data_IF_255124766117
#
_entry.id   IF_255124766117
#
_cell.length_a   1.000
_cell.length_b   1.000
_cell.length_c   1.000
_cell.angle_alpha   90.00
_cell.angle_beta   90.00
_cell.angle_gamma   90.00
#
_symmetry.space_group_name_H-M   'P 1'
#
loop_
_entity.id
_entity.type
_entity.pdbx_description
1 polymer ?
#
# COMPACT_ATOMS: atom_id res chain seq x y z
N UNK A 1 9.95 6.48 -12.95
CA UNK A 1 10.87 5.73 -12.35
C UNK A 1 10.17 4.40 -11.74
N UNK A 2 9.97 3.57 -12.85
CA UNK A 2 9.42 1.86 -12.96
C UNK A 2 8.51 1.73 -11.84
N UNK A 3 7.41 2.92 -11.20
CA UNK A 3 6.42 2.42 -10.46
C UNK A 3 6.69 2.49 -8.88
N UNK A 4 8.09 3.07 -8.75
CA UNK A 4 8.65 3.09 -7.33
C UNK A 4 8.23 3.43 -5.61
N UNK A 5 8.12 3.54 -5.03
CA UNK A 5 7.71 4.53 -3.94
C UNK A 5 8.31 5.39 -3.14
N UNK A 6 8.05 6.60 -3.56
CA UNK A 6 8.90 7.79 -3.09
C UNK A 6 7.91 8.10 -1.63
N UNK A 7 8.51 9.13 -0.52
CA UNK A 7 7.91 9.23 0.56
C UNK A 7 6.37 9.78 0.06
N UNK A 8 6.32 10.54 -0.84
CA UNK A 8 5.14 11.32 -1.22
C UNK A 8 4.34 10.12 -1.87
N UNK A 9 4.85 9.33 -2.52
CA UNK A 9 3.85 8.01 -3.03
C UNK A 9 2.99 6.89 -1.69
N UNK A 10 4.24 6.66 -0.89
CA UNK A 10 3.80 6.17 0.42
C UNK A 10 2.37 6.99 1.28
N UNK A 11 2.97 8.23 1.55
CA UNK A 11 1.97 9.42 2.47
C UNK A 11 0.41 9.43 1.17
N UNK A 12 0.42 9.29 -0.33
CA UNK A 12 -0.86 9.33 -0.87
C UNK A 12 -1.26 8.34 -0.75
N UNK A 13 -0.61 6.89 -0.95
CA UNK A 13 -1.44 5.08 -0.57
C UNK A 13 -1.75 5.68 0.60
N UNK A 14 -1.53 5.66 1.59
CA UNK A 14 -2.05 5.63 3.26
C UNK A 14 -3.03 6.53 3.11
N UNK A 15 -3.31 8.29 2.49
CA UNK A 15 -4.61 8.64 2.47
C UNK A 15 -5.84 8.12 1.92
N UNK A 16 -5.18 7.44 0.75
CA UNK A 16 -6.72 6.60 -0.28
C UNK A 16 -6.94 5.66 0.81
N UNK A 17 -6.40 4.81 1.41
CA UNK A 17 -6.93 3.84 2.85
C UNK A 17 -7.76 4.33 4.18
N UNK A 18 -7.18 5.65 4.44
CA UNK A 18 -8.06 6.17 5.07
C UNK A 18 -9.08 6.73 4.78
N UNK A 19 -9.74 7.26 3.76
CA UNK A 19 -10.65 8.02 3.06
C UNK A 19 -11.03 6.29 2.89
N UNK A 20 -11.05 5.48 2.31
CA UNK A 20 -11.87 4.08 2.40
C UNK A 20 -11.81 3.34 3.64
N UNK A 21 -11.30 4.00 5.01
CA UNK A 21 -12.00 3.15 5.75
C UNK A 21 -12.74 3.94 6.63
N UNK A 22 -12.36 5.39 6.53
CA UNK A 22 -13.52 6.39 7.03
C UNK A 22 -15.50 6.47 6.74
N UNK A 23 -14.85 5.89 5.26
CA UNK A 23 -16.51 5.95 4.73
C UNK A 23 -16.62 4.92 3.98
N UNK A 24 -16.27 3.43 4.88
CA UNK A 24 -16.13 2.52 4.38
C UNK A 24 -16.43 1.91 3.04
N UNK A 25 -15.28 2.25 2.10
CA UNK A 25 -15.35 1.98 0.59
C UNK A 25 -14.83 0.43 0.48
N UNK A 26 -15.03 -0.34 -0.36
CA UNK A 26 -14.18 -1.59 -0.82
C UNK A 26 -12.59 -0.83 -1.50
N UNK A 27 -11.98 -1.49 -1.26
CA UNK A 27 -10.83 -1.53 -2.07
C UNK A 27 -10.22 -1.74 -3.47
N UNK A 28 -9.64 -1.46 -4.25
CA UNK A 28 -9.29 -2.22 -5.55
C UNK A 28 -8.05 -1.56 -5.42
N UNK A 29 -6.69 -2.40 -5.28
CA UNK A 29 -5.27 -2.12 -5.72
C UNK A 29 -4.70 -2.29 -7.27
N UNK A 30 -4.44 -1.74 -8.02
CA UNK A 30 -4.01 -1.71 -9.69
C UNK A 30 -2.35 -2.15 -8.83
N UNK A 31 -1.86 -3.26 -9.17
CA UNK A 31 -0.26 -3.23 -8.38
C UNK A 31 0.84 -3.42 -9.54
N UNK A 32 1.08 -2.15 -9.87
CA UNK A 32 2.07 -2.45 -10.76
C UNK A 32 3.56 -1.71 -10.35
N UNK A 33 4.52 -2.00 -9.90
CA UNK A 33 5.39 -1.58 -9.37
C UNK A 33 6.97 -2.20 -8.36
N UNK A 34 7.51 -1.38 -8.89
CA UNK A 34 9.35 -1.75 -9.02
C UNK A 34 9.85 -2.10 -7.39
N UNK A 35 8.84 -1.96 -6.57
CA UNK A 35 9.50 -1.44 -5.08
C UNK A 35 9.68 0.15 -4.55
N UNK A 36 10.00 -0.26 -3.25
CA UNK A 36 10.91 1.44 -2.86
C UNK A 36 11.86 2.20 -3.42
N UNK A 37 11.91 3.66 -3.55
CA UNK A 37 12.61 4.05 -4.10
C UNK A 37 13.84 4.19 -2.91
N UNK A 38 15.27 3.29 -3.11
CA UNK A 38 15.86 2.60 -2.34
C UNK A 38 17.08 4.03 -1.69
N UNK A 39 17.41 4.95 -2.53
CA UNK A 39 18.12 6.31 -2.11
C UNK A 39 17.27 7.35 -1.17
N UNK A 40 16.03 7.12 -0.80
CA UNK A 40 15.71 7.57 0.13
C UNK A 40 14.21 6.82 1.04
N UNK A 41 15.20 5.56 1.49
CA UNK A 41 14.75 3.89 1.93
C UNK A 41 13.91 4.55 3.87
N UNK A 42 15.13 5.34 4.39
CA UNK A 42 14.22 6.19 5.42
C UNK A 42 13.10 6.88 5.63
N UNK A 43 13.07 7.49 4.50
CA UNK A 43 12.00 8.11 4.31
C UNK A 43 10.62 7.52 3.73
N UNK A 44 10.53 6.21 3.81
CA UNK A 44 10.07 5.10 3.13
C UNK A 44 9.44 4.25 3.64
N UNK A 45 10.51 3.38 4.53
CA UNK A 45 10.36 2.44 5.31
C UNK A 45 9.75 2.24 7.05
N UNK A 46 10.68 3.01 7.73
CA UNK A 46 10.76 2.52 8.92
C UNK A 46 9.82 3.36 9.83
N UNK A 47 9.19 4.20 9.80
CA UNK A 47 8.32 4.87 10.56
C UNK A 47 7.17 4.28 10.99
N UNK A 48 5.98 4.67 11.36
CA UNK A 48 4.81 4.39 11.30
C UNK A 48 3.33 4.63 10.54
N UNK A 49 4.04 5.64 9.39
CA UNK A 49 3.14 5.91 8.76
C UNK A 49 3.76 6.17 7.64
N UNK A 50 4.92 5.08 7.51
CA UNK A 50 5.56 4.41 6.13
C UNK A 50 5.14 3.67 5.41
N UNK A 51 5.78 2.67 4.52
CA UNK A 51 5.34 1.61 3.48
C UNK A 51 4.50 0.23 4.47
N UNK A 52 5.12 -0.19 5.88
CA UNK A 52 4.28 -0.86 6.51
C UNK A 52 2.86 -0.85 6.65
N UNK A 53 2.21 0.49 6.70
CA UNK A 53 0.93 0.88 7.18
C UNK A 53 0.34 0.27 6.30
N UNK A 54 0.73 -0.09 4.94
CA UNK A 54 -0.41 -0.33 4.24
C UNK A 54 -0.49 -1.47 4.36
N UNK A 55 -0.51 -2.36 5.21
CA UNK A 55 -0.81 -3.92 5.42
C UNK A 55 -1.47 -4.00 6.43
N UNK A 56 -1.07 -3.16 7.57
CA UNK A 56 -1.80 -2.73 8.84
C UNK A 56 -2.87 -2.39 8.25
N UNK A 57 -3.36 -1.21 7.58
CA UNK A 57 -4.69 -0.73 7.07
C UNK A 57 -5.43 -1.64 6.59
N UNK A 58 -4.80 -2.87 5.24
CA UNK A 58 -5.44 -3.76 4.57
C UNK A 58 -6.07 -4.96 5.63
N UNK A 59 -5.28 -5.74 6.50
CA UNK A 59 -5.75 -5.97 7.93
C UNK A 59 -6.85 -5.64 8.62
N UNK A 60 -6.57 -4.38 9.25
CA UNK A 60 -8.08 -3.81 9.47
C UNK A 60 -9.17 -3.64 9.24
N UNK A 61 -9.29 -3.23 7.77
CA UNK A 61 -9.92 -3.10 7.41
C UNK A 61 -10.66 -4.37 6.82
N UNK A 62 -9.86 -5.21 6.11
CA UNK A 62 -10.78 -6.60 6.17
C UNK A 62 -11.37 -6.70 7.45
N UNK A 63 -10.57 -7.20 8.48
CA UNK A 63 -11.36 -7.07 10.19
C UNK A 63 -12.36 -6.26 10.04
N UNK A 64 -12.81 -5.46 9.47
CA UNK A 64 -13.49 -4.62 9.64
C UNK A 64 -14.70 -4.44 8.46
N UNK A 65 -14.73 -5.87 7.60
CA UNK A 65 -15.74 -6.40 6.20
C UNK A 65 -15.52 -5.58 5.65
N UNK A 66 -14.37 -4.68 5.01
CA UNK A 66 -14.77 -3.76 4.18
C UNK A 66 -13.83 -4.77 2.78
N UNK A 67 -14.39 -5.10 1.63
CA UNK A 67 -13.64 -5.76 0.92
C UNK A 67 -11.66 -5.34 0.65
N UNK A 68 -10.95 -6.12 0.24
CA UNK A 68 -9.75 -5.53 -0.11
C UNK A 68 -9.34 -6.51 -1.09
N UNK A 69 -8.70 -5.96 -2.52
CA UNK A 69 -8.99 -6.66 -4.08
C UNK A 69 -7.58 -6.14 -4.63
N UNK A 70 -6.86 -6.79 -5.08
CA UNK A 70 -6.05 -6.69 -5.77
C UNK A 70 -5.58 -6.94 -7.06
N UNK A 71 -5.55 -6.44 -8.31
CA UNK A 71 -5.05 -7.23 -9.57
C UNK A 71 -3.76 -6.55 -9.83
N UNK A 72 -2.76 -7.59 -10.10
CA UNK A 72 -1.17 -7.67 -10.07
C UNK A 72 -0.69 -7.48 -12.02
N UNK A 73 -1.01 -6.40 -12.30
CA UNK A 73 -0.57 -5.76 -13.82
C UNK A 73 0.75 -5.88 -13.69
N UNK A 74 1.91 -6.22 -13.70
CA UNK A 74 3.16 -6.07 -13.54
C UNK A 74 4.13 -6.41 -12.62
N UNK A 75 5.51 -5.25 -12.13
CA UNK A 75 6.16 -5.74 -11.22
C UNK A 75 5.42 -5.62 -9.93
N UNK A 76 5.75 -6.73 -8.84
CA UNK A 76 5.50 -6.49 -7.65
C UNK A 76 5.91 -7.53 -6.52
N UNK A 77 7.78 -6.46 -5.97
CA UNK A 77 8.74 -7.16 -5.42
C UNK A 77 8.83 -6.64 -3.82
N UNK A 78 9.26 -7.36 -3.15
CA UNK A 78 9.82 -7.16 -1.98
C UNK A 78 8.20 -6.57 -1.19
N UNK A 79 8.80 -5.75 -0.51
CA UNK A 79 7.65 -5.06 0.13
C UNK A 79 5.92 -5.13 -0.42
N UNK A 80 6.60 -4.40 -1.95
CA UNK A 80 4.91 -5.05 -2.95
C UNK A 80 4.06 -5.89 -2.88
N UNK A 81 5.25 -7.09 -2.31
CA UNK A 81 4.25 -8.47 -2.28
C UNK A 81 3.29 -8.46 -1.48
N UNK A 82 2.92 -8.02 -0.05
CA UNK A 82 2.03 -7.85 0.78
C UNK A 82 0.62 -7.41 0.42
N UNK A 83 0.51 -6.72 -0.50
CA UNK A 83 -0.49 -5.70 -1.38
C UNK A 83 -1.26 -6.74 -1.49
N UNK A 84 -1.08 -8.03 -2.48
CA UNK A 84 -1.48 -8.80 -2.87
C UNK A 84 -2.07 -9.46 -2.11
N UNK A 85 -0.88 -10.50 -1.56
CA UNK A 85 -0.76 -11.60 -0.51
C UNK A 85 -1.98 -11.51 0.48
N UNK A 86 -2.28 -10.05 0.92
CA UNK A 86 -3.13 -9.06 1.97
C UNK A 86 -4.64 -9.11 1.52
N UNK A 87 -4.75 -9.21 0.66
CA UNK A 87 -6.17 -8.44 -0.32
C UNK A 87 -6.94 -9.91 0.11
#
# INVERSE_FOLDING_TARGET
>A
KGGTYYPMTVKKHLRAQEVALENRLPCLYLVDSGGAFLPMQDEVFPDRDHFGRIFYNQARMSGAGIPQIAAVLGSCTAGGAYVPAMS
#
